data_IF_285012547932
#
_entry.id   IF_285012547932
#
_cell.length_a   1.000
_cell.length_b   1.000
_cell.length_c   1.000
_cell.angle_alpha   90.00
_cell.angle_beta   90.00
_cell.angle_gamma   90.00
#
_symmetry.space_group_name_H-M   'P 1'
#
loop_
_entity.id
_entity.type
_entity.pdbx_description
1 polymer ?
#
# COMPACT_ATOMS: atom_id res chain seq x y z
N UNK A 1 12.54 59.89 40.29
CA UNK A 1 13.02 58.77 40.77
C UNK A 1 11.92 57.68 40.85
N UNK A 2 10.63 57.97 39.71
CA UNK A 2 9.50 57.01 40.07
C UNK A 2 8.84 56.34 38.47
N UNK A 3 9.14 57.04 37.44
CA UNK A 3 8.96 56.49 36.34
C UNK A 3 9.91 55.20 35.62
N UNK A 4 11.26 55.00 35.91
CA UNK A 4 12.12 54.47 35.26
C UNK A 4 11.99 53.03 35.97
N UNK A 5 11.34 53.00 37.26
CA UNK A 5 10.69 51.44 37.84
C UNK A 5 9.58 50.94 37.40
N UNK A 6 8.99 51.07 36.81
CA UNK A 6 7.51 50.87 35.62
C UNK A 6 7.84 50.52 34.68
N UNK A 7 9.03 50.98 33.99
CA UNK A 7 9.36 50.23 32.43
C UNK A 7 10.14 49.13 32.58
N UNK A 8 10.45 48.94 33.88
CA UNK A 8 11.75 47.36 33.78
C UNK A 8 10.96 46.52 34.86
N UNK A 9 9.41 46.59 35.44
CA UNK A 9 8.71 45.63 35.72
C UNK A 9 7.35 45.66 34.16
N UNK A 10 7.91 46.16 33.25
CA UNK A 10 7.15 45.75 31.82
C UNK A 10 7.74 44.56 31.22
N UNK A 11 8.85 45.15 31.67
CA UNK A 11 9.58 44.24 30.59
C UNK A 11 9.88 42.42 31.16
N UNK A 12 9.71 42.93 32.69
CA UNK A 12 9.79 41.27 33.10
C UNK A 12 8.60 39.99 32.60
N UNK A 13 7.38 40.88 31.91
CA UNK A 13 6.01 40.23 32.07
C UNK A 13 6.18 40.13 30.25
N UNK A 14 7.19 40.60 29.52
CA UNK A 14 7.29 40.23 27.99
C UNK A 14 8.67 38.79 27.83
N UNK A 15 9.19 38.57 29.14
CA UNK A 15 9.99 37.60 29.02
C UNK A 15 8.80 36.34 29.53
N UNK A 16 8.02 36.32 30.14
CA UNK A 16 6.81 35.31 30.53
C UNK A 16 5.86 35.30 29.78
N UNK A 17 6.29 35.56 27.99
CA UNK A 17 5.68 35.38 26.71
C UNK A 17 5.70 33.56 26.96
N UNK A 18 4.87 32.75 27.57
CA UNK A 18 4.60 31.46 27.39
C UNK A 18 5.52 30.73 26.37
N UNK A 19 6.90 30.31 27.28
CA UNK A 19 6.90 28.95 27.15
C UNK A 19 5.92 27.97 27.19
N UNK A 20 5.10 27.95 26.75
CA UNK A 20 3.58 27.02 27.16
C UNK A 20 4.71 25.86 26.09
N UNK A 21 5.47 25.28 26.34
CA UNK A 21 5.94 24.03 25.76
C UNK A 21 5.14 23.01 25.81
N UNK A 22 3.86 23.75 24.85
CA UNK A 22 2.89 22.63 24.07
C UNK A 22 4.15 21.65 23.47
N UNK A 23 4.32 20.28 23.78
CA UNK A 23 5.06 19.36 22.63
C UNK A 23 4.75 19.20 21.27
N UNK A 24 5.17 20.18 21.13
CA UNK A 24 5.01 20.25 19.18
C UNK A 24 4.22 19.12 18.99
N UNK A 25 3.66 19.09 17.91
CA UNK A 25 3.27 17.59 17.62
C UNK A 25 4.19 17.74 16.35
N UNK A 26 4.79 16.81 16.45
CA UNK A 26 5.76 17.14 15.15
C UNK A 26 4.98 16.94 13.69
N UNK A 27 5.74 17.48 13.05
CA UNK A 27 5.63 18.17 11.69
C UNK A 27 5.03 16.38 10.95
N UNK A 28 4.20 16.65 9.92
CA UNK A 28 4.03 15.04 8.85
C UNK A 28 5.64 15.48 8.20
N UNK A 29 6.22 13.41 8.10
CA UNK A 29 6.92 13.36 7.26
C UNK A 29 6.88 12.78 6.52
N UNK A 30 7.28 12.82 5.00
CA UNK A 30 6.70 12.33 3.85
C UNK A 30 7.22 11.02 4.06
N UNK A 31 6.84 9.73 4.05
CA UNK A 31 7.28 8.50 3.89
C UNK A 31 7.67 7.91 2.12
N UNK A 32 6.51 8.37 1.20
CA UNK A 32 6.33 8.74 -0.16
C UNK A 32 5.54 9.89 -0.81
N UNK A 33 6.29 9.92 -1.47
CA UNK A 33 5.59 11.27 -2.23
C UNK A 33 4.52 10.56 -3.24
N UNK A 34 3.44 11.69 -3.12
CA UNK A 34 2.74 11.27 -3.92
C UNK A 34 3.03 11.13 -6.04
N UNK A 35 2.94 10.12 -6.22
CA UNK A 35 3.27 9.54 -7.13
C UNK A 35 2.57 7.98 -8.16
N UNK A 36 2.74 7.24 -9.21
CA UNK A 36 2.26 5.94 -9.55
C UNK A 36 3.48 5.40 -8.72
N UNK A 37 2.94 3.92 -8.50
CA UNK A 37 3.42 3.02 -7.90
C UNK A 37 4.58 2.17 -8.73
N UNK A 38 5.05 1.67 -7.96
CA UNK A 38 6.69 1.19 -8.76
C UNK A 38 6.24 -0.01 -10.12
N UNK A 39 4.99 -0.36 -9.75
CA UNK A 39 4.38 -1.45 -10.95
C UNK A 39 3.64 -0.48 -11.89
N UNK A 40 4.09 -1.77 -12.94
CA UNK A 40 2.97 -1.10 -14.18
C UNK A 40 3.04 -1.96 -15.17
N UNK A 41 1.89 -2.49 -15.10
CA UNK A 41 1.28 -3.50 -16.56
C UNK A 41 1.30 -3.08 -17.73
N UNK A 42 2.30 -3.47 -18.70
CA UNK A 42 2.74 -2.85 -19.77
C UNK A 42 1.87 -3.77 -20.60
N UNK A 43 1.49 -4.65 -20.72
CA UNK A 43 0.61 -5.75 -21.62
C UNK A 43 0.37 -7.24 -21.12
N UNK A 44 -0.58 -7.93 -21.59
CA UNK A 44 -1.36 -9.34 -21.29
C UNK A 44 -1.49 -9.53 -21.81
N UNK A 45 -0.83 -11.15 -22.71
CA UNK A 45 -1.51 -11.93 -23.66
C UNK A 45 -2.07 -13.30 -22.83
N UNK A 46 -3.44 -13.96 -23.33
CA UNK A 46 -3.95 -15.01 -22.63
C UNK A 46 -4.10 -16.18 -24.27
N UNK A 47 -3.83 -17.22 -23.44
CA UNK A 47 -3.83 -18.42 -24.58
C UNK A 47 -4.73 -18.99 -23.73
N UNK A 48 -6.12 -19.74 -24.65
CA UNK A 48 -6.03 -21.14 -24.47
C UNK A 48 -6.15 -21.76 -24.96
N UNK A 49 -5.56 -23.11 -24.25
CA UNK A 49 -5.80 -24.18 -24.88
C UNK A 49 -6.85 -25.26 -24.80
N UNK A 50 -7.80 -25.21 -25.51
CA UNK A 50 -9.33 -26.09 -25.25
C UNK A 50 -8.87 -27.70 -25.21
N UNK A 51 -8.12 -28.20 -26.05
CA UNK A 51 -8.07 -29.57 -25.88
C UNK A 51 -7.08 -30.55 -24.12
N UNK A 52 -6.33 -29.23 -23.77
CA UNK A 52 -5.75 -29.34 -22.67
C UNK A 52 -6.66 -28.72 -21.61
N UNK A 53 -7.64 -28.14 -21.90
CA UNK A 53 -8.41 -27.18 -20.96
C UNK A 53 -7.48 -26.58 -19.88
N UNK A 54 -6.21 -25.93 -20.54
CA UNK A 54 -5.70 -24.48 -19.65
C UNK A 54 -5.50 -23.71 -20.79
N UNK A 55 -5.32 -22.59 -19.92
CA UNK A 55 -4.98 -21.22 -19.80
C UNK A 55 -4.04 -20.84 -19.58
N UNK A 56 -3.47 -19.71 -20.50
CA UNK A 56 -2.22 -19.37 -19.91
C UNK A 56 -1.77 -18.34 -20.48
N UNK A 57 -1.46 -17.21 -19.14
CA UNK A 57 -1.77 -15.54 -19.57
C UNK A 57 0.29 -15.29 -19.15
N UNK A 58 0.49 -14.72 -20.03
CA UNK A 58 1.47 -14.00 -20.12
C UNK A 58 1.77 -12.55 -20.15
N UNK A 59 2.37 -11.95 -18.95
CA UNK A 59 2.17 -10.66 -18.43
C UNK A 59 3.47 -9.47 -18.36
N UNK A 60 3.66 -8.60 -18.99
CA UNK A 60 4.86 -8.16 -18.73
C UNK A 60 4.78 -6.58 -17.73
N UNK A 61 5.65 -7.17 -17.26
CA UNK A 61 5.44 -6.02 -15.78
C UNK A 61 6.15 -5.12 -15.76
N UNK A 62 6.28 -3.68 -15.52
CA UNK A 62 7.53 -2.61 -14.91
C UNK A 62 7.54 -3.20 -13.54
N UNK A 63 8.61 -3.48 -13.05
CA UNK A 63 8.42 -3.74 -11.43
C UNK A 63 9.86 -3.11 -10.81
N UNK A 64 10.14 -2.80 -9.29
CA UNK A 64 11.09 -2.63 -8.95
C UNK A 64 12.12 -3.34 -8.47
N UNK A 65 13.36 -2.97 -9.32
CA UNK A 65 14.48 -3.74 -8.08
C UNK A 65 15.18 -4.27 -6.94
N UNK A 66 15.11 -5.69 -6.23
CA UNK A 66 14.91 -6.32 -6.82
C UNK A 66 13.15 -7.09 -6.84
N UNK A 67 12.44 -7.55 -7.96
CA UNK A 67 11.40 -8.11 -7.38
C UNK A 67 11.46 -9.46 -7.80
N UNK A 68 10.87 -10.25 -6.49
CA UNK A 68 10.03 -11.29 -6.85
C UNK A 68 9.00 -12.22 -6.73
N UNK A 69 8.88 -13.33 -6.91
CA UNK A 69 7.31 -14.02 -6.98
C UNK A 69 7.43 -15.23 -6.35
N UNK A 70 6.50 -15.37 -5.75
CA UNK A 70 6.18 -16.93 -4.77
C UNK A 70 5.55 -17.63 -5.47
N UNK A 71 5.77 -18.61 -5.91
CA UNK A 71 5.40 -20.05 -6.93
C UNK A 71 4.40 -20.50 -5.49
N UNK A 72 2.89 -20.27 -5.57
CA UNK A 72 1.88 -21.19 -5.29
C UNK A 72 1.56 -22.29 -5.69
N UNK A 73 -0.02 -22.49 -5.57
CA UNK A 73 -0.41 -23.67 -6.14
C UNK A 73 -0.62 -23.80 -7.86
N UNK A 74 -0.67 -22.48 -7.93
CA UNK A 74 -0.41 -22.51 -9.77
C UNK A 74 1.24 -22.37 -10.20
N UNK A 75 0.67 -22.82 -11.30
CA UNK A 75 2.29 -22.35 -12.02
C UNK A 75 2.49 -21.20 -12.65
N UNK A 76 3.57 -20.98 -11.87
CA UNK A 76 3.68 -18.94 -12.43
C UNK A 76 5.48 -19.33 -12.14
N UNK A 77 5.98 -18.62 -13.48
CA UNK A 77 7.10 -18.11 -13.90
C UNK A 77 7.34 -16.79 -13.71
N UNK A 78 8.78 -15.97 -13.40
CA UNK A 78 8.98 -15.23 -13.15
C UNK A 78 10.60 -14.80 -13.86
N UNK A 79 11.03 -13.73 -14.96
CA UNK A 79 11.51 -13.86 -15.68
C UNK A 79 12.76 -12.35 -16.16
N UNK A 80 13.28 -12.24 -15.94
CA UNK A 80 13.96 -10.79 -16.06
C UNK A 80 13.86 -10.64 -17.75
N UNK A 81 13.79 -9.73 -17.91
CA UNK A 81 13.83 -9.47 -19.77
C UNK A 81 14.58 -8.11 -20.14
N UNK A 82 14.46 -7.05 -19.36
CA UNK A 82 15.28 -6.09 -19.34
C UNK A 82 15.66 -5.00 -18.28
N UNK A 83 16.55 -4.76 -17.54
CA UNK A 83 16.92 -3.91 -16.68
C UNK A 83 16.40 -2.35 -17.24
N UNK A 84 15.69 -1.31 -16.62
CA UNK A 84 16.19 0.16 -17.18
C UNK A 84 17.36 0.66 -16.94
N UNK A 85 17.38 1.86 -17.30
CA UNK A 85 18.46 2.29 -17.44
C UNK A 85 18.88 3.09 -15.91
N UNK A 86 18.12 3.37 -15.04
CA UNK A 86 17.82 4.06 -14.35
C UNK A 86 18.68 2.70 -12.58
N UNK A 87 18.55 1.69 -13.39
CA UNK A 87 18.44 0.99 -12.18
C UNK A 87 17.61 0.77 -10.83
N UNK A 88 16.47 1.30 -11.63
CA UNK A 88 15.77 1.06 -10.60
C UNK A 88 14.63 0.09 -10.34
N UNK A 89 14.04 -0.04 -11.67
CA UNK A 89 13.24 -0.89 -12.16
C UNK A 89 13.57 -1.49 -13.36
N UNK A 90 12.94 -2.52 -13.63
CA UNK A 90 13.05 -3.50 -14.65
C UNK A 90 11.92 -4.19 -15.13
N UNK A 91 11.69 -4.42 -15.80
CA UNK A 91 10.88 -5.16 -16.90
C UNK A 91 10.85 -6.79 -17.03
N UNK A 92 9.78 -7.52 -15.80
CA UNK A 92 9.70 -8.93 -16.06
C UNK A 92 8.56 -9.27 -16.72
N UNK A 93 8.87 -10.76 -17.21
CA UNK A 93 7.47 -11.61 -17.91
C UNK A 93 7.53 -12.85 -16.64
N UNK A 94 5.99 -12.32 -16.62
CA UNK A 94 5.42 -13.39 -15.35
C UNK A 94 4.37 -14.55 -16.19
N UNK A 95 4.73 -15.74 -16.16
CA UNK A 95 3.85 -16.56 -16.97
C UNK A 95 3.17 -16.86 -16.05
N UNK A 96 1.85 -17.27 -16.40
CA UNK A 96 0.88 -17.59 -14.73
C UNK A 96 -0.09 -19.07 -15.73
N UNK A 97 0.09 -20.47 -15.36
CA UNK A 97 -0.64 -21.42 -16.50
C UNK A 97 -1.68 -22.09 -15.25
N UNK A 98 -2.95 -21.93 -15.49
CA UNK A 98 -4.06 -22.38 -14.74
C UNK A 98 -5.28 -22.87 -15.72
N UNK A 99 -5.89 -24.25 -15.19
CA UNK A 99 -7.15 -24.93 -15.65
C UNK A 99 -7.90 -24.28 -15.89
N UNK A 100 -8.89 -24.36 -16.76
CA UNK A 100 -10.27 -23.38 -17.27
C UNK A 100 -11.74 -23.82 -15.80
N UNK A 101 -11.14 -24.66 -14.78
CA UNK A 101 -12.01 -24.97 -14.02
C UNK A 101 -11.75 -24.01 -12.54
N UNK A 102 -10.45 -23.11 -12.49
CA UNK A 102 -10.17 -22.38 -11.13
C UNK A 102 -10.88 -20.78 -11.20
N UNK A 103 -10.92 -20.27 -9.94
CA UNK A 103 -11.50 -19.38 -9.69
C UNK A 103 -10.14 -18.16 -10.09
N UNK A 104 -10.40 -17.07 -10.81
CA UNK A 104 -9.59 -16.07 -10.97
C UNK A 104 -8.26 -16.44 -10.96
N UNK A 105 -7.10 -16.60 -11.79
CA UNK A 105 -5.84 -17.13 -11.17
C UNK A 105 -5.20 -15.78 -10.80
N UNK A 106 -4.19 -15.76 -9.83
CA UNK A 106 -3.24 -14.96 -9.45
C UNK A 106 -1.88 -15.21 -9.65
N UNK A 107 -1.28 -13.87 -9.46
CA UNK A 107 0.61 -13.55 -9.06
C UNK A 107 0.61 -12.49 -7.68
N UNK A 108 1.22 -12.73 -7.44
CA UNK A 108 1.62 -11.93 -6.40
C UNK A 108 3.65 -11.80 -7.16
N UNK A 109 3.56 -10.12 -7.36
CA UNK A 109 5.09 -10.09 -7.65
C UNK A 109 5.39 -8.98 -5.79
N UNK A 110 6.48 -9.50 -5.27
CA UNK A 110 7.21 -8.66 -3.81
C UNK A 110 8.83 -7.91 -4.33
N UNK A 111 8.35 -6.92 -3.43
CA UNK A 111 9.77 -5.80 -3.80
C UNK A 111 9.94 -5.49 -2.42
N UNK A 112 11.00 -5.27 -1.83
CA UNK A 112 11.68 -4.89 -0.35
C UNK A 112 10.50 -4.46 -0.03
N UNK A 113 9.48 -3.37 0.54
CA UNK A 113 8.68 -2.96 1.17
C UNK A 113 7.15 -2.91 0.84
N UNK A 114 7.05 -3.58 -1.01
CA UNK A 114 6.14 -3.10 -1.39
C UNK A 114 5.42 -4.95 -2.09
N UNK A 115 4.56 -4.81 -2.32
CA UNK A 115 4.09 -5.91 -3.07
C UNK A 115 3.05 -5.19 -4.28
N UNK A 116 2.62 -5.98 -5.22
CA UNK A 116 1.40 -6.29 -5.93
C UNK A 116 0.79 -7.58 -6.18
N UNK A 117 -0.07 -7.96 -5.88
CA UNK A 117 -1.30 -9.09 -6.09
C UNK A 117 -2.05 -8.54 -7.23
N UNK A 118 -1.84 -9.79 -8.30
CA UNK A 118 -2.93 -9.43 -9.61
C UNK A 118 -3.88 -11.11 -9.86
N UNK A 119 -5.17 -10.42 -9.51
CA UNK A 119 -6.45 -11.13 -9.91
C UNK A 119 -6.77 -11.43 -11.31
N UNK A 120 -6.15 -12.44 -11.86
CA UNK A 120 -6.92 -12.59 -13.56
C UNK A 120 -8.35 -13.10 -13.73
N UNK A 121 -8.63 -11.68 -14.74
CA UNK A 121 -9.91 -12.28 -14.95
C UNK A 121 -9.86 -13.44 -15.58
N UNK A 122 -10.56 -15.36 -15.81
CA UNK A 122 -10.52 -16.19 -16.53
C UNK A 122 -11.42 -15.78 -17.17
N UNK A 123 -12.50 -15.38 -17.02
CA UNK A 123 -13.50 -15.23 -17.78
C UNK A 123 -13.68 -14.25 -19.18
N UNK A 124 -12.63 -13.05 -19.58
CA UNK A 124 -12.21 -12.50 -20.20
C UNK A 124 -12.71 -12.69 -21.37
N UNK A 125 -13.78 -12.53 -22.41
CA UNK A 125 -14.41 -13.14 -23.73
C UNK A 125 -13.09 -13.97 -24.77
N UNK A 126 -13.40 -14.42 -25.24
CA UNK A 126 -13.05 -15.18 -26.14
C UNK A 126 -12.84 -14.47 -27.47
N UNK A 127 -11.25 -14.45 -27.70
CA UNK A 127 -11.43 -13.39 -28.85
C UNK A 127 -10.38 -12.57 -28.63
N UNK A 128 -10.34 -12.32 -27.44
CA UNK A 128 -9.43 -10.90 -26.61
C UNK A 128 -8.51 -11.76 -26.22
N UNK A 129 -7.27 -11.48 -27.03
CA UNK A 129 -5.85 -12.12 -26.88
C UNK A 129 -4.74 -11.71 -26.09
N UNK A 130 -5.12 -10.18 -26.44
CA UNK A 130 -3.93 -8.98 -25.68
C UNK A 130 -4.82 -7.69 -25.32
N UNK A 131 -4.03 -7.52 -24.05
CA UNK A 131 -4.22 -6.28 -23.46
C UNK A 131 -3.28 -5.12 -23.08
N UNK A 132 -2.87 -3.68 -23.92
CA UNK A 132 -1.94 -3.33 -23.58
C UNK A 132 -1.85 -2.13 -22.26
N UNK A 133 -3.37 -1.66 -22.00
CA UNK A 133 -4.21 -0.26 -21.77
C UNK A 133 -4.38 -0.81 -20.70
N UNK A 134 -4.06 -0.58 -18.97
CA UNK A 134 -4.95 -1.03 -17.89
C UNK A 134 -4.91 0.27 -17.06
N UNK A 135 -6.38 0.61 -16.43
CA UNK A 135 -6.10 1.81 -15.63
C UNK A 135 -5.48 1.54 -14.28
N UNK A 136 -5.46 0.46 -13.48
CA UNK A 136 -4.52 0.36 -12.82
C UNK A 136 -3.38 1.10 -12.73
N UNK A 137 -2.45 1.48 -13.62
CA UNK A 137 -1.69 2.17 -14.34
C UNK A 137 -1.77 3.80 -13.97
N UNK A 138 -2.95 4.44 -13.63
CA UNK A 138 -3.36 5.99 -13.30
C UNK A 138 -3.00 5.67 -11.88
N UNK A 139 -3.06 4.51 -11.16
CA UNK A 139 -2.89 4.81 -9.82
C UNK A 139 -1.65 5.49 -8.77
N UNK A 140 -2.12 6.73 -8.32
CA UNK A 140 -1.40 7.39 -7.78
C UNK A 140 -1.42 7.18 -5.93
N UNK A 141 -0.17 7.34 -4.99
CA UNK A 141 -0.50 7.51 -3.55
C UNK A 141 0.80 8.00 -2.86
N UNK A 142 0.59 8.95 -2.13
CA UNK A 142 1.22 9.53 -0.82
C UNK A 142 1.01 9.23 0.35
N UNK A 143 2.10 8.28 1.37
CA UNK A 143 2.07 8.14 2.32
C UNK A 143 2.69 9.29 3.39
N UNK A 144 2.14 9.64 4.59
CA UNK A 144 2.52 10.45 5.49
C UNK A 144 2.75 9.96 6.91
N UNK A 145 3.74 10.37 7.90
CA UNK A 145 4.04 9.86 9.08
C UNK A 145 3.96 11.05 10.21
N UNK A 146 2.83 11.29 11.06
CA UNK A 146 2.87 12.24 12.31
C UNK A 146 3.43 11.08 13.71
N UNK A 147 4.22 11.73 14.49
CA UNK A 147 4.53 11.41 15.55
C UNK A 147 3.79 12.19 16.60
N UNK A 148 2.82 11.97 17.85
CA UNK A 148 2.81 12.28 18.57
C UNK A 148 3.20 11.55 20.02
N UNK A 149 2.94 12.41 21.23
CA UNK A 149 3.58 12.09 22.16
C UNK A 149 3.23 10.55 23.20
N UNK A 150 1.59 10.22 22.47
CA UNK A 150 1.39 8.66 22.84
C UNK A 150 0.70 7.99 21.90
N UNK A 151 0.97 8.50 20.62
CA UNK A 151 0.63 7.91 19.25
C UNK A 151 1.19 8.38 18.04
N UNK A 152 1.62 6.99 16.94
CA UNK A 152 1.68 7.57 15.77
C UNK A 152 0.61 7.48 14.79
N UNK A 153 0.41 8.66 14.10
CA UNK A 153 -0.36 8.16 12.68
C UNK A 153 0.60 8.40 11.68
N UNK A 154 0.05 7.50 10.54
CA UNK A 154 0.22 6.63 9.04
C UNK A 154 -1.36 7.31 8.34
N UNK A 155 -0.59 8.33 7.33
CA UNK A 155 -1.72 8.27 6.89
C UNK A 155 -1.32 8.03 4.97
N UNK A 156 -2.50 7.53 4.13
CA UNK A 156 -2.72 7.33 2.35
C UNK A 156 -3.37 8.17 2.11
N UNK A 157 -2.90 9.07 1.05
CA UNK A 157 -4.05 9.72 0.27
C UNK A 157 -3.49 9.29 -1.62
N UNK A 158 -4.68 8.71 -1.69
CA UNK A 158 -4.75 8.18 -3.10
C UNK A 158 -5.94 8.77 -4.22
N UNK A 159 -5.33 8.15 -5.13
CA UNK A 159 -6.10 8.51 -6.32
C UNK A 159 -5.80 7.82 -7.88
N UNK A 160 -6.78 8.09 -8.98
CA UNK A 160 -6.39 7.29 -10.00
C UNK A 160 -7.45 5.70 -9.75
N UNK A 161 -7.88 5.83 -8.84
CA UNK A 161 -8.57 4.11 -8.82
C UNK A 161 -9.71 4.16 -7.75
N UNK A 162 -10.70 3.90 -8.25
CA UNK A 162 -12.35 3.35 -7.14
C UNK A 162 -11.98 2.51 -6.15
N UNK A 163 -10.97 2.37 -5.30
CA UNK A 163 -10.67 1.61 -4.65
C UNK A 163 -11.61 1.84 -2.96
N UNK A 164 -11.22 0.38 -2.65
CA UNK A 164 -11.07 0.23 -0.90
C UNK A 164 -9.74 0.27 -0.50
N UNK A 165 -9.66 1.34 0.24
CA UNK A 165 -8.55 0.83 1.08
C UNK A 165 -8.28 0.23 2.74
N UNK A 166 -7.39 -0.62 2.71
CA UNK A 166 -7.40 -1.23 4.03
C UNK A 166 -5.99 -1.27 4.96
N UNK A 167 -5.82 -2.06 6.11
CA UNK A 167 -4.42 -2.05 6.67
C UNK A 167 -4.70 -3.66 7.21
N UNK A 168 -3.64 -3.94 7.50
CA UNK A 168 -3.24 -5.25 8.29
C UNK A 168 -1.91 -4.61 9.11
N UNK A 169 -1.94 -5.56 10.30
CA UNK A 169 -0.97 -5.39 11.67
C UNK A 169 -1.00 -6.55 12.65
N UNK A 170 0.79 -6.83 12.45
CA UNK A 170 0.71 -8.14 13.56
C UNK A 170 1.19 -7.16 14.62
N UNK A 171 0.76 -7.73 15.94
CA UNK A 171 0.95 -7.30 17.41
C UNK A 171 1.21 -8.47 18.38
N UNK A 172 2.40 -8.26 19.04
CA UNK A 172 3.21 -9.21 19.84
C UNK A 172 3.80 -8.52 20.98
N UNK A 173 4.54 -9.63 21.28
CA UNK A 173 5.66 -9.40 22.21
C UNK A 173 6.40 -10.55 22.45
N UNK A 174 7.66 -10.65 22.65
CA UNK A 174 8.68 -10.74 22.68
C UNK A 174 8.59 -12.04 24.11
N UNK A 175 8.44 -13.05 24.22
CA UNK A 175 8.37 -14.23 25.41
C UNK A 175 9.86 -14.68 25.42
N UNK A 176 10.26 -15.42 26.49
CA UNK A 176 11.26 -16.04 26.35
C UNK A 176 11.45 -17.57 25.67
N UNK A 177 10.21 -17.86 25.06
CA UNK A 177 10.12 -19.14 24.54
C UNK A 177 9.59 -18.34 22.92
N UNK A 178 10.16 -17.65 22.73
CA UNK A 178 9.89 -16.67 21.32
C UNK A 178 9.02 -15.46 20.89
N UNK A 179 8.53 -15.17 19.37
CA UNK A 179 7.41 -14.22 19.45
C UNK A 179 6.00 -15.15 19.85
N UNK A 180 5.39 -14.15 20.46
CA UNK A 180 3.90 -14.85 20.62
C UNK A 180 2.96 -13.39 20.34
N UNK A 181 2.36 -13.31 19.07
CA UNK A 181 1.78 -12.72 18.38
C UNK A 181 -0.02 -12.54 19.17
N UNK A 182 -0.21 -11.58 19.46
CA UNK A 182 -1.43 -11.19 20.36
C UNK A 182 -3.13 -10.79 19.61
N UNK A 183 -2.69 -10.82 18.20
CA UNK A 183 -3.66 -10.39 17.15
C UNK A 183 -3.11 -9.89 15.81
N UNK A 184 -4.19 -9.90 14.52
CA UNK A 184 -3.95 -8.77 13.77
C UNK A 184 -4.73 -8.16 13.51
N UNK A 185 -5.39 -7.62 13.93
CA UNK A 185 -6.06 -6.67 14.28
C UNK A 185 -6.83 -6.36 15.73
N UNK A 186 -6.37 -5.15 16.65
CA UNK A 186 -7.07 -4.87 17.84
C UNK A 186 -7.16 -3.28 17.70
N UNK A 187 -8.22 -2.65 18.25
CA UNK A 187 -9.54 -1.39 18.54
C UNK A 187 -8.39 -0.24 19.66
N UNK A 188 -7.27 -1.27 20.54
CA UNK A 188 -7.36 -0.87 21.70
C UNK A 188 -5.87 -0.15 21.12
N UNK A 189 -4.95 -0.88 20.20
CA UNK A 189 -3.80 -0.52 19.83
C UNK A 189 -3.74 0.25 18.72
N UNK A 190 -4.59 -0.18 17.86
CA UNK A 190 -4.75 0.91 16.10
C UNK A 190 -6.56 1.35 16.62
N UNK A 191 -6.09 2.41 15.30
CA UNK A 191 -7.30 2.99 14.94
C UNK A 191 -7.84 3.51 13.85
N UNK A 192 -8.67 3.04 12.80
CA UNK A 192 -8.68 3.36 11.69
C UNK A 192 -9.87 4.62 11.12
N UNK A 193 -9.56 5.51 10.03
CA UNK A 193 -10.20 6.70 9.62
C UNK A 193 -10.14 6.45 7.98
N UNK A 194 -11.13 6.37 7.32
CA UNK A 194 -11.29 7.28 5.94
C UNK A 194 -12.04 7.62 6.13
N UNK A 195 -11.75 8.92 5.11
CA UNK A 195 -12.63 9.85 4.45
C UNK A 195 -12.16 10.30 2.78
N UNK A 196 -12.82 11.50 2.25
CA UNK A 196 -12.94 11.93 1.26
C UNK A 196 -11.75 13.32 1.76
N UNK A 197 -10.60 13.81 1.21
CA UNK A 197 -10.57 15.07 1.39
C UNK A 197 -10.70 16.25 0.26
N UNK A 198 -10.34 17.67 0.40
CA UNK A 198 -11.11 18.35 -0.20
C UNK A 198 -11.13 18.61 -2.12
N UNK A 199 -10.04 17.81 -2.12
CA UNK A 199 -9.34 17.37 -3.58
C UNK A 199 -10.28 16.26 -4.32
N UNK A 200 -11.40 15.75 -3.58
CA UNK A 200 -11.88 14.61 -3.53
C UNK A 200 -11.15 13.30 -3.71
N UNK A 201 -9.77 13.10 -3.42
CA UNK A 201 -8.56 12.22 -3.10
C UNK A 201 -9.33 11.44 -1.83
N UNK A 202 -8.85 9.73 -2.12
CA UNK A 202 -9.15 9.15 -0.77
C UNK A 202 -8.21 9.28 -0.14
N UNK A 203 -8.87 9.30 1.49
CA UNK A 203 -7.45 9.37 2.54
C UNK A 203 -7.96 8.26 3.40
N UNK A 204 -7.12 7.66 3.95
CA UNK A 204 -7.06 6.60 4.89
C UNK A 204 -5.76 6.27 5.66
N UNK A 205 -6.28 6.50 6.97
CA UNK A 205 -4.98 6.72 8.41
C UNK A 205 -5.68 5.66 9.07
N UNK A 206 -4.58 4.90 9.62
CA UNK A 206 -4.27 4.42 10.88
C UNK A 206 -3.67 4.88 11.95
N UNK A 207 -3.88 5.05 13.10
CA UNK A 207 -3.46 5.65 14.42
C UNK A 207 -2.90 4.41 15.12
N UNK A 208 -2.09 4.63 15.74
CA UNK A 208 -1.22 3.92 16.80
C UNK A 208 -1.36 4.36 17.92
N UNK A 209 -1.45 3.34 19.05
CA UNK A 209 -1.49 3.85 20.66
C UNK A 209 -0.48 3.36 20.62
N UNK A 210 0.98 4.45 21.16
CA UNK A 210 2.50 4.16 21.44
C UNK A 210 2.05 3.98 22.97
N UNK A 211 1.70 4.75 23.86
CA UNK A 211 1.43 4.84 25.36
C UNK A 211 0.32 3.01 25.89
N UNK A 212 -0.30 2.79 24.88
CA UNK A 212 -1.18 1.56 25.39
C UNK A 212 -0.14 0.25 24.61
N UNK A 213 0.35 0.05 24.06
CA UNK A 213 1.35 -0.54 23.66
C UNK A 213 2.48 -0.85 24.51
N UNK A 214 3.12 0.52 25.17
CA UNK A 214 3.70 0.23 26.17
C UNK A 214 3.90 -0.14 27.38
N UNK A 215 2.48 0.29 27.78
CA UNK A 215 1.77 -0.15 28.92
C UNK A 215 1.77 -1.46 29.07
N UNK A 216 1.13 -2.45 28.06
CA UNK A 216 0.74 -3.59 28.05
C UNK A 216 1.83 -4.39 27.56
N UNK A 217 3.31 -3.71 27.65
CA UNK A 217 4.36 -4.72 26.79
C UNK A 217 4.74 -5.63 25.69
N UNK A 218 3.67 -4.82 24.42
CA UNK A 218 3.70 -5.45 23.55
C UNK A 218 3.81 -4.18 22.40
N UNK A 219 4.13 -4.81 21.14
CA UNK A 219 4.87 -3.77 19.83
C UNK A 219 4.05 -4.23 19.05
N UNK A 220 3.98 -3.40 18.01
CA UNK A 220 3.34 -3.40 16.46
C UNK A 220 4.93 -4.32 15.54
N UNK A 221 4.62 -4.74 15.29
CA UNK A 221 5.80 -5.93 14.29
C UNK A 221 5.66 -5.57 13.00
N UNK A 222 4.34 -5.46 12.46
CA UNK A 222 4.04 -5.33 10.89
C UNK A 222 2.61 -4.48 11.14
N UNK A 223 3.12 -3.43 10.09
CA UNK A 223 2.24 -2.69 9.79
C UNK A 223 1.65 -2.51 8.38
N UNK A 224 0.71 -2.65 7.38
CA UNK A 224 0.95 -2.14 5.84
C UNK A 224 -0.29 -1.76 5.72
N UNK A 225 -0.05 -0.71 4.70
CA UNK A 225 -1.49 -0.56 3.76
C UNK A 225 -1.68 -1.36 2.74
N UNK A 226 -2.93 -1.31 3.01
CA UNK A 226 -3.07 -2.54 1.64
C UNK A 226 -4.29 -1.59 0.66
N UNK A 227 -4.30 -1.94 -0.96
CA UNK A 227 -5.15 -0.94 -1.57
C UNK A 227 -5.56 -2.25 -2.91
N UNK A 228 -6.85 -1.89 -2.66
CA UNK A 228 -7.56 -3.00 -3.96
C UNK A 228 -7.79 -1.91 -5.03
N UNK A 229 -7.41 -2.27 -6.12
CA UNK A 229 -7.52 -1.79 -7.60
C UNK A 229 -8.59 -2.23 -8.08
N UNK A 230 -10.04 -2.74 -8.45
CA UNK A 230 -10.63 -2.96 -9.47
C UNK A 230 -10.91 -2.86 -10.57
N UNK A 231 -10.32 -3.89 -11.80
CA UNK A 231 -10.09 -3.01 -12.82
C UNK A 231 -10.93 -3.32 -13.67
N UNK A 232 -12.34 -2.56 -13.92
CA UNK A 232 -13.66 -3.05 -14.43
C UNK A 232 -14.45 -1.58 -13.93
N UNK A 233 -14.84 -0.93 -14.84
CA UNK A 233 -16.20 -0.22 -14.92
C UNK A 233 -17.23 -0.79 -14.36
N UNK A 234 -17.42 -0.09 -13.07
CA UNK A 234 -18.93 -0.64 -12.28
C UNK A 234 -20.20 -0.61 -13.71
N UNK A 235 -19.80 -0.02 -14.83
CA UNK A 235 -20.75 -0.15 -15.69
C UNK A 235 -19.88 -0.29 -17.29
N UNK A 236 -19.11 -0.81 -17.41
CA UNK A 236 -18.01 -1.72 -18.56
C UNK A 236 -18.09 -2.85 -18.70
N UNK A 237 -18.46 -3.75 -19.61
CA UNK A 237 -18.01 -5.29 -20.23
C UNK A 237 -17.03 -5.46 -19.36
N UNK A 238 -17.37 -6.19 -18.36
CA UNK A 238 -16.45 -7.60 -17.29
C UNK A 238 -15.47 -8.56 -18.07
N UNK A 239 -15.93 -8.29 -19.46
CA UNK A 239 -15.32 -9.18 -20.33
C UNK A 239 -14.24 -8.90 -21.45
N UNK A 240 -13.92 -7.55 -20.99
CA UNK A 240 -12.81 -7.39 -22.00
C UNK A 240 -11.48 -6.64 -21.10
N UNK A 241 -11.62 -6.93 -19.86
CA UNK A 241 -10.75 -6.73 -18.99
C UNK A 241 -9.94 -7.67 -18.49
N UNK A 242 -8.48 -8.19 -18.52
CA UNK A 242 -7.62 -9.63 -18.03
C UNK A 242 -7.33 -9.36 -16.78
N UNK A 243 -7.47 -8.09 -15.88
CA UNK A 243 -7.56 -7.81 -14.45
C UNK A 243 -8.50 -7.70 -13.98
N UNK A 244 -9.02 -8.87 -13.30
CA UNK A 244 -10.31 -8.82 -12.10
C UNK A 244 -9.72 -7.56 -10.99
N UNK A 245 -8.87 -7.67 -10.42
CA UNK A 245 -8.62 -6.85 -9.44
C UNK A 245 -6.72 -6.93 -9.47
N UNK A 246 -6.21 -5.73 -9.22
CA UNK A 246 -4.99 -5.55 -8.29
C UNK A 246 -4.75 -4.71 -6.76
N UNK A 247 -4.17 -5.95 -5.89
CA UNK A 247 -3.57 -5.59 -4.41
C UNK A 247 -2.62 -4.78 -4.37
N UNK A 248 -2.15 -3.89 -4.57
CA UNK A 248 -1.09 -3.00 -3.75
C UNK A 248 -0.89 -3.11 -2.32
N UNK A 249 -0.11 -3.76 -2.05
CA UNK A 249 0.53 -3.33 -0.33
C UNK A 249 1.86 -2.81 -0.15
N UNK A 250 1.74 -1.73 1.10
CA UNK A 250 2.99 -1.62 1.25
C UNK A 250 3.66 -1.52 2.68
N UNK A 251 3.98 -1.79 3.09
CA UNK A 251 4.95 -2.33 4.79
C UNK A 251 5.24 -0.78 5.02
N UNK A 252 5.03 -0.29 6.14
CA UNK A 252 5.29 0.80 7.11
C UNK A 252 6.00 0.84 8.30
N UNK A 253 5.94 -0.79 8.73
CA UNK A 253 6.74 -1.37 10.26
C UNK A 253 7.18 -2.58 9.50
#
# INVERSE_FOLDING_TARGET
MTAVYQVVLLTFFTSFVCVIYTEAEEPWVMLKEMGHIGYQIKSMKKNCDRDLARTTFVSLIQAPIPTTTVNGNIETSLKLVSTQEDGLSAVYEITTVTSNFFLDPDFLLTSKHESLQVELNSYAADGFNEQTDFAFNDFQLQVEKRDQAESTTYMMTYRGCSCSCDFSTMIGKNTTSGFMEIGDYDRKYTYVQRWLNEENERVCSVQVNNATLKRDAVKIMSLKFSIECRCGNSYGSWRENFISKGTYELNLI
#
